data_IF_902064469388
#
_entry.id   IF_902064469388
#
_cell.length_a   1.000
_cell.length_b   1.000
_cell.length_c   1.000
_cell.angle_alpha   90.00
_cell.angle_beta   90.00
_cell.angle_gamma   90.00
#
_symmetry.space_group_name_H-M   'P 1'
#
loop_
_entity.id
_entity.type
_entity.pdbx_description
1 polymer ?
#
# COMPACT_ATOMS: atom_id res chain seq x y z
N UNK A 1 8.09 -31.37 41.70
CA UNK A 1 8.56 -31.85 40.74
C UNK A 1 7.87 -31.57 39.21
N UNK A 2 5.96 -31.88 39.25
CA UNK A 2 5.25 -31.80 38.54
C UNK A 2 5.16 -30.14 38.15
N UNK A 3 5.16 -29.20 39.18
CA UNK A 3 5.05 -27.89 39.11
C UNK A 3 5.75 -27.25 38.23
N UNK A 4 7.46 -27.45 37.94
CA UNK A 4 8.17 -27.00 36.86
C UNK A 4 8.16 -27.25 36.04
N UNK A 5 7.87 -28.80 35.32
CA UNK A 5 6.90 -29.15 33.76
C UNK A 5 6.67 -28.17 33.36
N UNK A 6 4.99 -27.72 34.17
CA UNK A 6 4.46 -26.81 33.90
C UNK A 6 4.90 -25.48 33.10
N UNK A 7 5.64 -24.99 34.84
CA UNK A 7 5.99 -23.73 34.38
C UNK A 7 6.87 -23.31 32.76
N UNK A 8 7.55 -24.48 32.71
CA UNK A 8 8.51 -24.46 31.73
C UNK A 8 7.92 -24.55 30.02
N UNK A 9 6.66 -25.24 29.94
CA UNK A 9 6.06 -25.81 29.24
C UNK A 9 4.98 -24.45 28.84
N UNK A 10 4.65 -23.19 29.52
CA UNK A 10 4.11 -22.42 29.41
C UNK A 10 4.55 -21.30 29.15
N UNK A 11 6.25 -21.29 29.59
CA UNK A 11 6.66 -20.16 28.97
C UNK A 11 7.34 -20.52 27.68
N UNK A 12 7.36 -21.61 27.19
CA UNK A 12 7.72 -22.07 25.64
C UNK A 12 6.50 -21.60 24.69
N UNK A 13 5.36 -21.81 25.16
CA UNK A 13 4.08 -21.63 24.53
C UNK A 13 3.85 -20.09 24.09
N UNK A 14 3.83 -19.54 25.83
CA UNK A 14 4.32 -18.01 25.23
C UNK A 14 5.41 -17.61 24.35
N UNK A 15 6.20 -17.99 24.23
CA UNK A 15 7.73 -17.40 22.87
C UNK A 15 7.35 -17.94 21.72
N UNK A 16 6.72 -19.06 21.33
CA UNK A 16 6.05 -19.32 20.35
C UNK A 16 5.09 -18.08 19.70
N UNK A 17 3.96 -18.12 20.53
CA UNK A 17 2.94 -16.69 20.60
C UNK A 17 3.78 -16.03 19.77
N UNK A 18 4.72 -15.37 20.58
CA UNK A 18 5.12 -13.66 19.67
C UNK A 18 6.02 -13.90 18.21
N UNK A 19 6.65 -15.01 18.09
CA UNK A 19 7.05 -15.45 16.46
C UNK A 19 6.35 -15.10 15.49
N UNK A 20 4.77 -14.82 15.75
CA UNK A 20 4.38 -14.70 14.86
C UNK A 20 4.03 -13.24 14.43
N UNK A 21 4.14 -12.55 15.71
CA UNK A 21 3.33 -10.83 15.29
C UNK A 21 4.91 -10.48 14.32
N UNK A 22 5.59 -11.41 14.38
CA UNK A 22 6.88 -10.93 13.50
C UNK A 22 6.75 -11.15 11.90
N UNK A 23 5.43 -11.88 11.56
CA UNK A 23 5.74 -12.26 10.68
C UNK A 23 4.53 -11.58 9.29
N UNK A 24 4.05 -10.58 9.88
CA UNK A 24 3.11 -9.23 9.52
C UNK A 24 4.02 -8.49 8.29
N UNK A 25 3.11 -8.61 6.81
CA UNK A 25 4.01 -7.71 6.16
C UNK A 25 3.69 -6.11 7.05
N UNK A 26 4.09 -5.15 5.98
CA UNK A 26 4.18 -3.78 6.22
C UNK A 26 2.83 -3.01 5.58
N UNK A 27 2.43 -2.45 6.18
CA UNK A 27 0.65 -1.95 5.91
C UNK A 27 0.99 -0.14 5.59
N UNK A 28 0.59 -0.05 4.28
CA UNK A 28 0.82 1.31 4.17
C UNK A 28 -0.55 1.90 3.99
N UNK A 29 -1.23 3.11 3.89
CA UNK A 29 -2.12 3.69 3.51
C UNK A 29 -1.85 5.48 2.75
N UNK A 30 -2.95 5.62 2.30
CA UNK A 30 -2.79 6.82 2.04
C UNK A 30 -4.16 7.64 0.97
N UNK A 31 -4.27 8.92 0.66
CA UNK A 31 -5.29 9.07 -0.59
C UNK A 31 -4.88 9.39 -1.80
N UNK A 32 -6.03 9.17 -2.84
CA UNK A 32 -5.88 9.70 -4.09
C UNK A 32 -6.23 10.83 -4.43
N UNK A 33 -6.59 11.37 -5.16
CA UNK A 33 -7.27 12.74 -5.42
C UNK A 33 -6.73 13.61 -6.62
N UNK A 34 -7.50 14.16 -7.37
CA UNK A 34 -7.35 15.00 -8.56
C UNK A 34 -7.37 16.08 -8.33
N UNK A 35 -7.83 17.39 -9.34
CA UNK A 35 -8.11 18.89 -9.62
C UNK A 35 -9.62 18.96 -8.47
N UNK A 36 -10.36 18.07 -8.84
CA UNK A 36 -11.67 17.92 -8.59
C UNK A 36 -11.75 17.26 -7.18
N UNK A 37 -11.21 17.07 -6.20
CA UNK A 37 -11.29 16.37 -5.19
C UNK A 37 -10.69 14.65 -5.10
N UNK A 38 -11.20 14.50 -4.10
CA UNK A 38 -10.47 12.76 -3.99
C UNK A 38 -11.32 12.27 -4.80
N UNK A 39 -10.73 11.03 -5.22
CA UNK A 39 -11.22 9.84 -6.37
C UNK A 39 -11.57 8.54 -5.58
N UNK A 40 -12.78 8.17 -5.68
CA UNK A 40 -13.48 6.69 -5.47
C UNK A 40 -12.82 5.90 -6.28
N UNK A 41 -12.56 4.77 -6.01
CA UNK A 41 -12.21 3.64 -7.58
C UNK A 41 -11.12 3.84 -7.68
N UNK A 42 -10.20 4.34 -7.32
CA UNK A 42 -8.70 4.35 -8.31
C UNK A 42 -8.32 3.17 -7.20
N UNK A 43 -7.45 2.45 -8.65
CA UNK A 43 -6.58 1.28 -8.62
C UNK A 43 -5.23 1.63 -7.67
N UNK A 44 -5.45 0.69 -6.83
CA UNK A 44 -3.77 1.22 -6.21
C UNK A 44 -2.93 -0.29 -5.91
N UNK A 45 -1.71 -0.46 -7.06
CA UNK A 45 -1.70 -1.90 -6.81
C UNK A 45 0.32 -2.03 -6.55
N UNK A 46 0.68 -2.79 -5.89
CA UNK A 46 2.18 -3.31 -5.46
C UNK A 46 2.52 -3.72 -6.74
N UNK A 47 3.63 -3.71 -7.35
CA UNK A 47 4.15 -3.93 -8.39
C UNK A 47 5.54 -4.19 -8.21
N UNK A 48 6.14 -5.83 -8.82
CA UNK A 48 7.46 -5.87 -8.27
C UNK A 48 8.20 -5.95 -9.30
N UNK A 49 9.52 -6.28 -10.00
CA UNK A 49 10.30 -5.30 -10.88
C UNK A 49 10.02 -6.24 -12.22
N UNK A 50 9.25 -7.21 -12.33
CA UNK A 50 8.49 -7.45 -13.35
C UNK A 50 7.43 -6.89 -14.06
N UNK A 51 7.02 -5.99 -13.26
CA UNK A 51 5.56 -5.82 -13.28
C UNK A 51 4.68 -6.31 -13.43
N UNK A 52 4.62 -7.17 -12.15
CA UNK A 52 3.65 -8.17 -11.55
C UNK A 52 2.97 -7.47 -10.36
N UNK A 53 1.07 -7.38 -10.49
CA UNK A 53 0.22 -6.97 -9.99
C UNK A 53 0.94 -8.44 -8.48
N UNK A 54 1.08 -7.79 -7.32
CA UNK A 54 1.50 -8.73 -5.65
C UNK A 54 0.25 -8.26 -4.79
N UNK A 55 -0.34 -7.44 -5.38
CA UNK A 55 -1.37 -6.72 -4.07
C UNK A 55 -2.48 -5.75 -4.66
N UNK A 56 -3.23 -5.10 -4.56
CA UNK A 56 -4.29 -4.49 -5.20
C UNK A 56 -5.47 -3.85 -4.05
N UNK A 57 -5.92 -2.73 -4.06
CA UNK A 57 -7.34 -2.23 -3.40
C UNK A 57 -7.90 -1.24 -4.40
N UNK A 58 -8.57 -0.91 -3.43
CA UNK A 58 -8.75 0.08 -4.60
C UNK A 58 -9.50 1.58 -3.77
N UNK A 59 -9.96 2.85 -4.07
CA UNK A 59 -9.73 3.77 -2.93
C UNK A 59 -11.64 3.98 -2.61
N UNK A 60 -11.77 4.06 -1.32
CA UNK A 60 -13.12 4.43 -0.85
C UNK A 60 -13.53 5.82 -1.48
N UNK A 61 -14.67 5.93 -0.63
CA UNK A 61 -15.41 7.41 -1.22
C UNK A 61 -14.77 8.87 -0.61
N UNK A 62 -13.98 8.57 0.20
CA UNK A 62 -12.91 9.68 0.54
C UNK A 62 -11.57 9.75 -0.03
N UNK A 63 -11.65 8.91 -1.71
CA UNK A 63 -9.98 8.36 -2.20
C UNK A 63 -8.97 7.82 -1.24
N UNK A 64 -9.11 6.90 0.01
CA UNK A 64 -8.42 6.64 1.03
C UNK A 64 -8.18 5.23 0.84
N UNK A 65 -6.79 4.50 1.11
CA UNK A 65 -6.84 3.00 0.77
C UNK A 65 -5.91 2.91 1.73
N UNK A 66 -5.83 1.41 2.08
CA UNK A 66 -5.09 0.55 3.11
C UNK A 66 -4.79 -0.35 2.73
N UNK A 67 -3.29 -0.89 2.70
CA UNK A 67 -3.24 -2.25 1.93
C UNK A 67 -1.90 -2.59 2.63
N UNK A 68 -1.67 -4.17 2.52
CA UNK A 68 -0.50 -4.43 2.79
C UNK A 68 0.51 -4.92 1.87
N UNK A 69 1.78 -4.48 1.99
CA UNK A 69 2.91 -4.53 1.09
C UNK A 69 3.62 -5.70 1.75
N UNK A 70 4.10 -6.63 0.48
CA UNK A 70 4.76 -7.93 0.66
C UNK A 70 6.37 -7.79 0.25
N UNK A 71 6.78 -6.37 -0.12
CA UNK A 71 8.32 -6.08 -0.10
C UNK A 71 8.00 -4.65 -0.61
N UNK A 72 9.06 -4.18 0.50
CA UNK A 72 9.37 -2.59 0.32
C UNK A 72 9.89 -2.22 -0.71
N UNK A 73 11.02 -3.17 -1.36
CA UNK A 73 11.57 -2.51 -2.61
C UNK A 73 10.28 -2.37 -3.91
N UNK A 74 9.34 -3.14 -3.98
CA UNK A 74 8.33 -2.88 -5.35
C UNK A 74 7.70 -1.64 -4.61
N UNK A 75 7.11 -1.27 -6.07
CA UNK A 75 6.49 0.47 -6.53
C UNK A 75 4.77 -0.09 -6.44
N UNK A 76 4.32 0.77 -5.86
CA UNK A 76 3.18 1.42 -5.88
C UNK A 76 2.13 1.74 -7.34
N UNK A 77 1.86 1.58 -8.40
CA UNK A 77 0.95 1.72 -9.02
C UNK A 77 -0.19 2.44 -8.76
N UNK A 78 -0.61 3.95 -9.22
CA UNK A 78 -1.94 4.36 -9.28
C UNK A 78 -2.73 4.43 -10.49
N UNK A 79 -3.43 3.96 -10.73
CA UNK A 79 -4.38 3.91 -12.17
C UNK A 79 -5.77 4.50 -11.99
N UNK A 80 -6.36 5.74 -13.10
CA UNK A 80 -7.63 5.95 -12.62
C UNK A 80 -8.15 6.41 -14.18
N UNK A 81 -9.58 5.96 -14.65
CA UNK A 81 -9.97 5.79 -16.07
C UNK A 81 -10.09 8.03 -16.10
N UNK A 82 -9.08 8.15 -17.43
CA UNK A 82 -9.19 9.53 -17.45
C UNK A 82 -7.81 10.37 -16.95
N UNK A 83 -7.22 9.58 -16.17
CA UNK A 83 -5.87 10.23 -15.22
C UNK A 83 -4.82 9.61 -15.86
N UNK A 84 -3.76 10.26 -15.71
CA UNK A 84 -2.11 9.51 -16.23
C UNK A 84 -2.16 8.53 -14.79
N UNK A 85 -0.92 7.06 -15.43
CA UNK A 85 -0.71 6.60 -14.12
C UNK A 85 0.10 6.92 -13.58
N UNK A 86 0.72 7.02 -12.24
CA UNK A 86 1.53 6.95 -11.53
C UNK A 86 2.08 5.98 -10.46
N UNK A 87 3.44 6.11 -11.16
CA UNK A 87 4.44 4.61 -10.07
C UNK A 87 5.54 5.62 -9.26
N UNK A 88 5.23 5.18 -8.00
CA UNK A 88 6.14 5.10 -6.88
C UNK A 88 6.62 4.26 -5.49
N UNK A 89 8.39 4.64 -5.68
CA UNK A 89 9.03 3.70 -4.87
C UNK A 89 8.74 3.54 -3.41
N UNK A 90 8.21 2.32 -2.79
CA UNK A 90 7.44 2.29 -1.60
C UNK A 90 8.59 2.37 -0.32
N UNK A 91 9.56 2.10 -0.29
CA UNK A 91 10.52 1.96 0.48
C UNK A 91 10.31 2.11 1.79
N UNK A 92 10.84 3.65 2.55
CA UNK A 92 10.18 3.13 4.20
C UNK A 92 8.99 3.91 3.95
N UNK A 93 8.39 4.70 3.28
CA UNK A 93 7.37 5.44 3.69
C UNK A 93 6.10 4.63 3.96
N UNK A 94 5.05 4.53 4.62
CA UNK A 94 3.61 4.25 5.09
C UNK A 94 2.61 5.07 5.00
N UNK A 95 3.06 6.22 4.51
CA UNK A 95 1.83 6.99 4.06
C UNK A 95 1.89 7.69 3.17
N UNK A 96 1.12 7.89 1.61
CA UNK A 96 1.53 7.92 0.75
C UNK A 96 -0.06 9.04 -0.07
N UNK A 97 0.42 10.56 -0.09
CA UNK A 97 -0.72 11.68 -1.04
C UNK A 97 -0.50 11.61 -1.94
N UNK A 98 -1.24 11.29 -3.23
CA UNK A 98 -1.34 11.02 -4.22
C UNK A 98 -2.48 12.00 -4.86
N UNK A 99 -1.90 12.61 -5.78
CA UNK A 99 -2.76 13.39 -6.69
C UNK A 99 -2.63 12.83 -7.88
N UNK A 100 -3.25 12.70 -8.72
CA UNK A 100 -2.91 12.09 -10.43
C UNK A 100 -3.69 13.61 -11.27
N UNK A 101 -2.84 13.34 -12.51
CA UNK A 101 -3.31 14.37 -13.49
C UNK A 101 -4.11 14.12 -14.24
N UNK A 102 -4.81 14.83 -15.27
CA UNK A 102 -5.75 14.36 -15.91
C UNK A 102 -4.96 14.18 -17.63
N UNK A 103 -5.39 13.40 -17.64
CA UNK A 103 -5.09 12.61 -19.20
C UNK A 103 -4.94 13.66 -19.74
N UNK A 104 -6.04 14.25 -19.99
CA UNK A 104 -6.61 15.06 -21.01
C UNK A 104 -5.80 16.48 -21.09
N UNK A 105 -5.44 16.57 -20.00
CA UNK A 105 -4.33 18.08 -20.22
C UNK A 105 -3.28 17.92 -20.71
N UNK A 106 -3.42 19.76 -21.62
CA UNK A 106 -2.62 19.78 -22.90
C UNK A 106 -2.01 21.11 -22.26
N UNK A 107 -0.69 21.02 -21.71
CA UNK A 107 -0.06 22.08 -20.73
C UNK A 107 0.55 23.18 -21.67
N UNK A 108 1.16 22.45 -23.37
CA UNK A 108 1.43 23.44 -24.07
C UNK A 108 0.93 23.92 -24.78
N UNK A 109 -0.17 24.29 -24.59
CA UNK A 109 -0.58 24.54 -25.17
C UNK A 109 -0.67 25.96 -25.51
N UNK A 110 0.10 26.52 -25.24
CA UNK A 110 0.46 27.58 -25.27
C UNK A 110 0.22 28.10 -26.57
N UNK A 111 0.93 27.83 -27.18
CA UNK A 111 0.99 28.64 -28.11
C UNK A 111 0.65 29.52 -28.29
N UNK A 112 0.64 29.78 -28.67
CA UNK A 112 0.29 31.23 -29.54
C UNK A 112 1.19 31.89 -29.41
#
# INVERSE_FOLDING_TARGET
>A
MKTNKIKYLLLVLFTMVSTFAMAQGTRVSGTVSDAMGPIMGANVTERDASQRIISAVTTDINGNFSMEIKNTNNKLQISYVGCKTQKLPIGARTSFDIVLEDQNVIKEVVIK
#
